data_IF_286899807855
#
_entry.id   IF_286899807855
#
_cell.length_a   1.000
_cell.length_b   1.000
_cell.length_c   1.000
_cell.angle_alpha   90.00
_cell.angle_beta   90.00
_cell.angle_gamma   90.00
#
_symmetry.space_group_name_H-M   'P 1'
#
loop_
_entity.id
_entity.type
_entity.pdbx_description
1 polymer ?
#
# COMPACT_ATOMS: atom_id res chain seq x y z
N UNK A 1 16.27 -19.77 2.50
CA UNK A 1 16.92 -18.86 2.87
C UNK A 1 16.22 -17.62 3.51
N UNK A 2 16.74 -17.04 4.41
CA UNK A 2 16.24 -15.30 5.39
C UNK A 2 16.74 -14.71 4.25
N UNK A 3 16.01 -13.49 3.85
CA UNK A 3 15.99 -12.28 2.90
C UNK A 3 15.88 -11.15 3.82
N UNK A 4 16.26 -10.63 3.62
CA UNK A 4 15.77 -8.94 4.47
C UNK A 4 15.06 -7.90 3.58
N UNK A 5 14.01 -7.66 4.62
CA UNK A 5 12.64 -6.88 4.38
C UNK A 5 13.04 -5.51 3.84
N UNK A 6 12.66 -4.50 2.77
CA UNK A 6 13.39 -3.58 2.28
C UNK A 6 11.88 -2.74 2.39
N UNK A 7 11.41 -1.19 2.74
CA UNK A 7 10.67 -0.45 2.85
C UNK A 7 11.32 0.87 2.36
N UNK A 8 10.43 1.12 1.22
CA UNK A 8 10.90 2.38 0.69
C UNK A 8 10.80 3.52 1.39
N UNK A 9 11.99 4.39 1.13
CA UNK A 9 12.06 5.52 2.26
C UNK A 9 10.67 6.99 2.17
N UNK A 10 10.85 6.60 0.77
CA UNK A 10 9.37 7.82 0.41
C UNK A 10 8.38 7.08 -0.45
N UNK A 11 6.99 7.79 0.31
CA UNK A 11 5.88 7.54 0.05
C UNK A 11 5.54 7.94 -1.32
N UNK A 12 5.13 7.70 -2.39
CA UNK A 12 4.92 7.81 -3.44
C UNK A 12 3.41 8.10 -3.44
N UNK A 13 3.29 9.80 -4.23
CA UNK A 13 1.98 10.12 -4.02
C UNK A 13 1.18 10.03 -4.86
N UNK A 14 -0.72 10.29 -4.51
CA UNK A 14 -1.51 8.98 -5.41
C UNK A 14 -1.74 9.88 -6.51
N UNK A 15 -1.22 10.91 -6.79
CA UNK A 15 -0.98 11.96 -8.01
C UNK A 15 0.35 11.78 -8.50
N UNK A 16 0.91 10.65 -8.30
CA UNK A 16 2.80 10.53 -9.00
C UNK A 16 1.84 10.16 -10.74
N UNK A 17 2.56 10.24 -11.59
CA UNK A 17 2.42 10.53 -12.98
C UNK A 17 1.45 11.22 -13.45
N UNK A 18 0.33 11.51 -12.60
CA UNK A 18 -0.69 13.03 -13.08
C UNK A 18 -0.19 14.19 -14.20
N UNK A 19 -0.65 14.66 -15.10
CA UNK A 19 -0.26 15.78 -15.49
C UNK A 19 -1.50 16.50 -16.30
N UNK A 20 -1.13 17.54 -16.02
CA UNK A 20 -1.85 18.67 -17.29
C UNK A 20 -1.21 19.18 -18.30
N UNK A 21 -1.54 18.73 -19.86
CA UNK A 21 -0.97 18.97 -20.42
C UNK A 21 -1.86 19.82 -21.49
N UNK A 22 -1.54 21.16 -22.27
CA UNK A 22 -2.28 21.68 -23.66
C UNK A 22 -2.40 21.18 -24.63
N UNK A 23 -3.69 20.49 -24.92
CA UNK A 23 -3.97 19.42 -25.84
C UNK A 23 -5.00 20.07 -27.02
N UNK A 24 -5.19 19.19 -28.30
CA UNK A 24 -5.83 19.46 -29.37
C UNK A 24 -7.48 18.62 -28.51
N UNK A 25 -8.46 19.46 -28.46
CA UNK A 25 -9.57 18.78 -27.65
C UNK A 25 -10.98 18.22 -29.24
N UNK A 26 -11.53 17.26 -28.60
CA UNK A 26 -12.36 16.71 -29.91
C UNK A 26 -13.09 17.94 -30.70
N UNK A 27 -13.41 18.73 -30.22
CA UNK A 27 -14.00 20.08 -31.20
C UNK A 27 -13.12 20.64 -32.25
N UNK A 28 -12.09 20.72 -32.24
CA UNK A 28 -10.96 20.94 -32.42
C UNK A 28 -10.58 22.59 -31.70
N UNK A 29 -11.34 23.09 -30.76
CA UNK A 29 -10.38 23.97 -29.87
C UNK A 29 -9.30 23.51 -29.21
N UNK A 30 -8.44 24.39 -28.48
CA UNK A 30 -7.41 24.16 -27.55
C UNK A 30 -7.71 24.15 -25.89
N UNK A 31 -6.80 23.05 -25.05
CA UNK A 31 -7.78 23.61 -23.92
C UNK A 31 -6.52 22.71 -22.89
N UNK A 32 -6.43 22.68 -21.75
CA UNK A 32 -5.90 21.55 -20.76
C UNK A 32 -6.71 20.22 -20.43
N UNK A 33 -5.96 19.34 -20.73
CA UNK A 33 -6.74 18.16 -20.63
C UNK A 33 -5.68 17.64 -19.44
N UNK A 34 -6.40 16.82 -18.23
CA UNK A 34 -5.44 16.65 -16.74
C UNK A 34 -5.44 14.78 -17.23
N UNK A 35 -4.22 14.43 -17.55
CA UNK A 35 -3.94 13.21 -17.68
C UNK A 35 -3.66 12.48 -16.04
N UNK A 36 -4.78 11.34 -15.78
CA UNK A 36 -4.19 10.84 -14.51
C UNK A 36 -3.67 9.92 -14.50
N UNK A 37 -2.83 9.98 -13.43
CA UNK A 37 -1.59 9.16 -12.86
C UNK A 37 -2.08 7.36 -12.99
N UNK A 38 -1.15 6.41 -12.42
CA UNK A 38 -1.79 4.99 -12.65
C UNK A 38 -2.54 4.35 -11.37
N UNK A 39 -2.23 5.70 -10.57
CA UNK A 39 -2.41 5.58 -9.13
C UNK A 39 -3.85 6.64 -8.23
N UNK A 40 -4.98 6.59 -8.44
CA UNK A 40 -5.81 7.52 -7.99
C UNK A 40 -6.60 7.05 -6.54
N UNK A 41 -6.45 5.52 -6.31
CA UNK A 41 -6.81 5.31 -5.21
C UNK A 41 -6.54 3.42 -4.90
N UNK A 42 -7.12 3.18 -3.83
CA UNK A 42 -6.57 1.50 -4.03
C UNK A 42 -7.32 0.89 -4.62
N UNK A 43 -8.40 1.17 -5.80
CA UNK A 43 -9.04 0.50 -6.32
C UNK A 43 -9.72 -0.69 -6.31
N UNK A 44 -10.36 -1.14 -7.47
CA UNK A 44 -11.09 -2.56 -6.86
C UNK A 44 -12.38 -2.97 -5.80
N UNK A 45 -12.32 -3.48 -4.87
CA UNK A 45 -12.94 -3.81 -3.52
C UNK A 45 -11.68 -3.55 -2.95
N UNK A 46 -11.96 -3.54 -1.24
CA UNK A 46 -11.18 -4.18 -0.29
C UNK A 46 -10.14 -4.94 -0.14
N UNK A 47 -9.81 -5.72 -1.12
CA UNK A 47 -9.49 -7.20 -1.21
C UNK A 47 -7.58 -6.98 -2.62
N UNK A 48 -7.07 -6.60 -1.46
CA UNK A 48 -5.64 -6.33 -1.98
C UNK A 48 -5.25 -6.86 -3.47
N UNK A 49 -5.76 -8.44 -3.34
CA UNK A 49 -5.85 -9.14 -5.02
C UNK A 49 -5.90 -8.58 -5.66
N UNK A 50 -7.34 -7.65 -6.11
CA UNK A 50 -7.97 -7.04 -6.94
C UNK A 50 -7.96 -5.19 -6.93
N UNK A 51 -6.36 -5.06 -5.95
CA UNK A 51 -6.53 -3.33 -5.85
C UNK A 51 -5.53 -2.93 -7.16
N UNK A 52 -6.12 -1.68 -7.89
CA UNK A 52 -5.10 -1.15 -8.69
C UNK A 52 -3.79 -0.62 -8.13
N UNK A 53 -3.18 -0.81 -6.85
CA UNK A 53 -2.37 -0.56 -5.97
C UNK A 53 -1.31 -1.66 -6.40
N UNK A 54 -1.74 -3.16 -6.25
CA UNK A 54 -0.87 -3.79 -6.40
C UNK A 54 -0.62 -4.23 -7.99
N UNK A 55 -1.85 -4.38 -8.89
CA UNK A 55 -1.66 -3.79 -10.41
C UNK A 55 -0.50 -3.16 -10.71
N UNK A 56 -0.19 -2.00 -10.05
CA UNK A 56 0.75 -0.99 -9.97
C UNK A 56 2.18 -1.50 -9.72
N UNK A 57 2.04 -1.99 -8.48
CA UNK A 57 3.59 -2.72 -7.77
C UNK A 57 3.69 -3.64 -8.29
N UNK A 58 3.01 -4.44 -9.60
CA UNK A 58 3.66 -5.61 -10.78
C UNK A 58 4.43 -4.68 -11.33
N UNK A 59 4.00 -3.53 -12.19
CA UNK A 59 4.38 -3.41 -12.94
C UNK A 59 5.96 -2.28 -12.15
N UNK A 60 5.87 -2.18 -10.96
CA UNK A 60 7.20 -1.31 -10.66
C UNK A 60 8.47 -2.23 -10.56
N UNK A 61 7.90 -3.89 -9.98
CA UNK A 61 8.55 -4.82 -9.62
C UNK A 61 9.17 -5.33 -11.16
N UNK A 62 8.94 -5.03 -12.16
CA UNK A 62 9.00 -5.72 -13.47
C UNK A 62 10.17 -4.50 -14.37
N UNK A 63 10.17 -3.29 -13.74
CA UNK A 63 10.71 -2.12 -14.36
C UNK A 63 12.34 -2.14 -13.25
N UNK A 64 11.93 -3.05 -11.95
CA UNK A 64 13.26 -2.57 -11.02
C UNK A 64 14.23 -3.87 -11.07
N UNK A 65 13.03 -5.03 -11.88
CA UNK A 65 14.63 -6.12 -12.41
C UNK A 65 15.04 -5.87 -13.65
N UNK A 66 14.37 -5.30 -14.45
CA UNK A 66 14.77 -4.58 -15.89
C UNK A 66 16.19 -3.76 -15.39
N UNK A 67 16.52 -3.03 -14.22
CA UNK A 67 17.24 -2.25 -13.61
C UNK A 67 18.58 -2.96 -12.90
N UNK A 68 18.32 -4.76 -12.98
CA UNK A 68 19.27 -5.24 -12.33
C UNK A 68 18.32 -5.66 -10.60
N UNK A 69 17.76 -5.21 -10.02
CA UNK A 69 17.50 -5.74 -8.84
C UNK A 69 16.99 -7.17 -8.53
N UNK A 70 17.35 -7.85 -8.02
CA UNK A 70 16.96 -8.98 -7.64
C UNK A 70 15.97 -9.32 -6.27
N UNK A 71 15.07 -9.79 -6.39
CA UNK A 71 13.61 -9.45 -5.52
C UNK A 71 13.26 -10.41 -5.41
N UNK A 72 12.95 -11.35 -4.47
CA UNK A 72 12.43 -12.79 -3.91
C UNK A 72 10.72 -13.10 -4.11
N UNK A 73 10.63 -13.53 -4.47
CA UNK A 73 8.82 -14.15 -4.54
C UNK A 73 8.68 -14.03 -2.87
N UNK A 74 7.39 -13.09 -2.35
CA UNK A 74 6.82 -12.96 -1.00
C UNK A 74 5.11 -13.55 -0.73
N UNK A 75 5.29 -14.30 -0.29
CA UNK A 75 3.70 -14.79 0.01
C UNK A 75 3.16 -13.54 0.54
N UNK A 76 2.47 -12.91 0.32
CA UNK A 76 1.50 -11.72 0.56
C UNK A 76 0.09 -12.16 0.58
N UNK A 77 -0.64 -13.19 0.48
CA UNK A 77 -1.73 -13.48 0.74
C UNK A 77 -2.36 -13.22 2.13
N UNK A 78 -3.54 -12.70 2.23
CA UNK A 78 -4.05 -12.14 3.32
C UNK A 78 -4.17 -13.53 4.56
N UNK A 79 -3.72 -12.84 5.85
CA UNK A 79 -3.39 -14.39 6.63
C UNK A 79 -4.44 -13.56 8.06
N UNK A 80 -4.94 -12.76 7.99
CA UNK A 80 -5.71 -12.12 9.03
C UNK A 80 -6.61 -10.36 8.63
N UNK A 81 -7.66 -10.77 9.25
CA UNK A 81 -8.61 -9.34 9.35
C UNK A 81 -8.89 -8.78 10.35
N UNK A 82 -8.45 -7.38 10.27
CA UNK A 82 -8.97 -6.85 11.54
C UNK A 82 -10.13 -6.49 11.58
N UNK A 83 -11.19 -7.71 12.86
CA UNK A 83 -12.59 -7.55 12.84
C UNK A 83 -13.08 -6.70 14.10
N UNK A 84 -13.70 -5.61 13.69
CA UNK A 84 -14.61 -4.92 14.66
C UNK A 84 -14.12 -3.51 14.85
N UNK A 85 -13.57 -2.62 14.71
CA UNK A 85 -13.26 -1.34 15.09
C UNK A 85 -12.96 -0.40 13.80
N UNK A 86 -13.87 0.60 13.48
CA UNK A 86 -14.19 1.25 12.45
C UNK A 86 -13.47 2.62 13.02
N UNK A 87 -12.63 2.78 14.26
CA UNK A 87 -11.55 4.14 14.83
C UNK A 87 -10.53 3.86 14.28
N UNK A 88 -9.77 5.08 14.16
CA UNK A 88 -8.33 5.24 14.02
C UNK A 88 -7.95 5.10 15.38
N UNK A 89 -6.88 4.55 14.97
CA UNK A 89 -6.02 3.78 16.26
C UNK A 89 -4.67 4.32 16.46
N UNK A 90 -3.72 4.82 17.49
CA UNK A 90 -2.16 4.80 17.54
C UNK A 90 -1.37 3.64 17.33
N UNK A 91 -0.18 3.74 16.73
CA UNK A 91 0.85 2.16 16.71
C UNK A 91 0.28 1.95 18.23
N UNK A 92 0.76 2.45 19.17
CA UNK A 92 0.56 1.80 20.73
C UNK A 92 -0.75 1.40 20.87
N UNK A 93 -1.72 1.32 20.14
CA UNK A 93 -2.98 0.69 21.26
C UNK A 93 -3.06 -0.45 19.81
N UNK A 94 -2.38 -0.46 19.07
CA UNK A 94 -2.25 -1.75 18.53
C UNK A 94 -2.23 -3.33 18.97
N UNK A 95 -2.53 -4.24 19.41
CA UNK A 95 -1.49 -5.44 19.62
C UNK A 95 -1.88 -6.90 18.83
N UNK A 96 -1.71 -7.92 18.59
CA UNK A 96 -1.43 -8.70 18.04
C UNK A 96 -2.46 -9.67 18.50
N UNK A 97 -3.47 -9.16 19.17
CA UNK A 97 -4.79 -9.40 19.69
C UNK A 97 -6.18 -9.08 19.37
N UNK A 98 -5.96 -7.74 18.22
CA UNK A 98 -6.55 -7.20 17.52
C UNK A 98 -6.51 -7.70 16.03
N UNK A 99 -6.10 -8.69 15.67
CA UNK A 99 -5.60 -9.85 14.94
C UNK A 99 -6.67 -10.89 14.55
N UNK A 100 -7.57 -10.83 13.83
CA UNK A 100 -8.57 -12.13 13.84
C UNK A 100 -7.81 -13.07 12.48
N UNK A 101 -7.28 -14.05 12.72
CA UNK A 101 -7.09 -15.35 11.35
C UNK A 101 -8.49 -15.52 10.70
N UNK A 102 -8.36 -15.31 9.58
CA UNK A 102 -9.58 -15.86 8.55
C UNK A 102 -9.39 -16.93 7.69
N UNK A 103 -9.56 -18.35 7.97
CA UNK A 103 -8.32 -19.02 6.95
C UNK A 103 -9.73 -19.07 5.99
N UNK A 104 -10.62 -18.88 6.06
CA UNK A 104 -11.93 -18.65 4.47
C UNK A 104 -11.16 -17.93 3.69
N UNK A 105 -10.83 -16.75 4.12
CA UNK A 105 -9.85 -15.91 3.01
C UNK A 105 -8.68 -15.99 2.71
N UNK A 106 -8.31 -16.98 3.52
CA UNK A 106 -6.81 -17.05 2.67
C UNK A 106 -6.19 -17.01 1.24
N UNK A 107 -5.68 -16.13 0.79
CA UNK A 107 -5.69 -16.28 -0.96
C UNK A 107 -4.02 -16.31 -0.81
N UNK A 108 -3.64 -17.37 -1.72
CA UNK A 108 -2.54 -17.81 -1.73
C UNK A 108 -2.12 -17.12 -2.92
N UNK A 109 -1.07 -15.45 -2.50
CA UNK A 109 -0.44 -14.72 -3.43
C UNK A 109 0.80 -14.47 -3.53
N UNK A 110 1.72 -14.56 -4.39
CA UNK A 110 2.97 -14.08 -4.34
C UNK A 110 3.68 -12.63 -5.02
N UNK A 111 4.04 -11.68 -4.60
CA UNK A 111 4.36 -10.55 -4.82
C UNK A 111 5.99 -10.60 -4.74
N UNK A 112 6.52 -9.46 -5.96
CA UNK A 112 8.05 -9.03 -5.47
C UNK A 112 7.80 -8.23 -4.82
N UNK A 113 7.26 -7.01 -5.53
CA UNK A 113 6.90 -5.40 -4.42
C UNK A 113 5.43 -5.61 -3.80
N UNK A 114 5.55 -4.92 -2.33
CA UNK A 114 4.53 -5.39 -2.20
C UNK A 114 4.14 -4.00 -1.22
N UNK A 115 2.47 -3.74 -0.71
CA UNK A 115 2.48 -3.26 0.38
C UNK A 115 2.76 -3.80 1.80
N UNK A 116 3.20 -3.49 3.31
CA UNK A 116 2.82 -4.15 4.75
C UNK A 116 1.69 -4.27 4.62
N UNK A 117 1.44 -5.30 5.53
CA UNK A 117 0.02 -5.48 6.31
C UNK A 117 0.12 -4.49 7.16
N UNK A 118 -1.32 -4.87 8.06
CA UNK A 118 -1.50 -4.07 9.69
C UNK A 118 -0.58 -4.61 10.32
N UNK A 119 -0.27 -6.20 10.50
CA UNK A 119 0.70 -7.06 11.31
C UNK A 119 2.15 -6.58 11.01
N UNK A 120 2.22 -6.43 9.91
CA UNK A 120 3.79 -5.94 9.71
C UNK A 120 4.17 -4.64 10.09
N UNK A 121 3.22 -3.55 9.75
CA UNK A 121 3.45 -2.35 9.91
C UNK A 121 3.45 -2.42 11.97
N UNK A 122 2.91 -2.97 12.33
CA UNK A 122 2.48 -2.99 13.99
C UNK A 122 4.11 -3.65 14.20
N UNK A 123 4.54 -4.37 13.63
CA UNK A 123 5.64 -5.05 14.05
C UNK A 123 7.26 -4.16 13.45
N UNK A 124 6.88 -3.53 12.46
CA UNK A 124 8.06 -2.41 12.41
C UNK A 124 7.89 -1.28 12.63
N UNK A 125 6.61 -0.51 13.82
CA UNK A 125 6.37 0.08 13.78
C UNK A 125 7.76 1.46 14.15
N UNK A 126 8.79 1.09 14.66
CA UNK A 126 9.90 1.91 15.59
C UNK A 126 10.42 2.26 14.09
N UNK A 127 10.49 1.62 13.27
CA UNK A 127 11.48 1.66 11.58
C UNK A 127 10.79 2.33 11.03
N UNK A 128 8.73 2.25 11.04
CA UNK A 128 7.93 3.05 10.20
C UNK A 128 8.62 4.67 10.05
N UNK A 129 8.80 4.82 11.14
CA UNK A 129 9.15 6.65 11.31
C UNK A 129 10.19 6.69 11.08
N UNK A 130 11.50 6.35 10.44
CA UNK A 130 12.92 6.48 10.28
C UNK A 130 12.89 7.09 8.58
N UNK A 131 12.09 7.53 8.19
CA UNK A 131 12.46 8.24 6.85
C UNK A 131 12.38 9.70 6.69
N UNK A 132 13.46 9.87 5.79
CA UNK A 132 13.77 11.22 5.30
C UNK A 132 13.00 11.47 3.95
N UNK A 133 12.48 12.69 3.91
CA UNK A 133 11.85 12.89 2.82
C UNK A 133 10.23 13.05 2.66
N UNK A 134 9.94 13.24 3.41
CA UNK A 134 7.77 13.69 3.69
C UNK A 134 8.19 14.80 3.41
N UNK A 135 7.35 15.39 1.93
CA UNK A 135 6.82 16.33 1.12
C UNK A 135 5.69 16.82 2.39
N UNK A 136 5.97 17.59 3.37
CA UNK A 136 4.63 18.21 4.50
C UNK A 136 3.75 19.20 3.84
N UNK A 137 4.13 19.19 2.47
CA UNK A 137 3.80 20.37 1.81
C UNK A 137 2.19 19.66 0.48
N UNK A 138 2.33 18.20 1.02
CA UNK A 138 1.57 17.30 0.29
C UNK A 138 0.77 16.53 1.23
N UNK A 139 -0.18 16.71 1.76
CA UNK A 139 -1.31 15.80 2.24
C UNK A 139 -1.24 14.07 2.21
N UNK A 140 -0.98 14.35 0.87
CA UNK A 140 -0.93 12.98 0.28
C UNK A 140 0.02 12.12 0.26
N UNK A 141 1.13 12.60 0.61
CA UNK A 141 2.62 11.77 1.07
C UNK A 141 2.37 11.40 2.50
N UNK A 142 1.81 12.08 3.37
CA UNK A 142 1.54 11.77 5.04
C UNK A 142 0.49 10.19 5.56
N UNK A 143 -0.06 10.07 4.32
CA UNK A 143 -0.95 8.72 4.43
C UNK A 143 -0.18 8.12 3.23
N UNK A 144 -0.35 6.05 3.49
CA UNK A 144 0.35 5.26 3.07
C UNK A 144 -0.99 3.99 2.71
N UNK A 145 -1.09 3.32 2.21
CA UNK A 145 -2.28 2.02 1.90
C UNK A 145 -1.06 1.05 2.69
N UNK A 146 -1.89 0.75 3.30
CA UNK A 146 -1.70 -1.11 4.08
C UNK A 146 -2.62 -2.15 2.66
N UNK A 147 -2.35 -3.28 2.77
CA UNK A 147 -2.01 -4.41 1.95
C UNK A 147 -3.81 -4.82 2.79
N UNK A 148 -4.11 -5.09 4.04
CA UNK A 148 -4.79 -5.18 4.89
C UNK A 148 -6.50 -4.95 4.75
N UNK A 149 -7.01 -5.74 4.51
CA UNK A 149 -8.83 -5.32 4.17
C UNK A 149 -9.30 -5.16 5.58
N UNK A 150 -10.71 -3.73 5.83
CA UNK A 150 -11.24 -4.01 6.79
C UNK A 150 -11.98 -5.06 7.17
N UNK A 151 -12.23 -6.23 7.69
CA UNK A 151 -13.08 -7.15 8.12
C UNK A 151 -14.33 -6.94 8.49
N UNK A 152 -15.58 -7.36 8.16
CA UNK A 152 -16.71 -7.34 9.42
C UNK A 152 -17.03 -8.92 9.73
N UNK A 153 -17.40 -8.65 10.87
CA UNK A 153 -18.26 -9.84 11.54
C UNK A 153 -19.35 -10.41 10.53
N UNK A 154 -19.36 -11.60 9.41
CA UNK A 154 -20.35 -12.10 8.97
C UNK A 154 -19.22 -12.18 7.43
N UNK A 155 -18.44 -11.47 7.14
CA UNK A 155 -17.50 -11.90 5.61
C UNK A 155 -17.95 -10.92 4.96
N UNK A 156 -18.57 -9.70 5.24
CA UNK A 156 -19.42 -8.75 4.31
C UNK A 156 -18.31 -7.77 3.73
N UNK A 157 -17.75 -7.22 2.69
CA UNK A 157 -16.85 -6.32 2.63
C UNK A 157 -17.30 -4.79 2.94
N UNK A 158 -16.59 -4.45 3.76
CA UNK A 158 -16.69 -3.24 4.03
C UNK A 158 -16.20 -1.49 3.06
N UNK A 159 -15.66 -2.12 2.03
CA UNK A 159 -15.20 -1.31 0.91
C UNK A 159 -14.09 -0.06 1.67
N UNK A 160 -13.24 -0.67 2.66
CA UNK A 160 -12.35 -0.33 3.21
C UNK A 160 -10.66 -1.10 3.52
N UNK A 161 -9.82 -0.72 3.67
CA UNK A 161 -8.21 -1.02 3.82
C UNK A 161 -7.47 -0.40 4.33
N UNK A 162 -7.07 -0.47 4.95
CA UNK A 162 -6.17 0.48 6.41
C UNK A 162 -4.81 1.19 5.72
N UNK A 163 -4.75 2.29 6.18
CA UNK A 163 -3.64 2.95 5.46
C UNK A 163 -2.89 3.75 7.05
N UNK A 164 -1.79 3.79 6.54
CA UNK A 164 -1.35 4.53 7.92
C UNK A 164 -1.16 5.84 7.58
N UNK A 165 -1.02 6.61 8.64
CA UNK A 165 -1.05 8.35 9.00
C UNK A 165 0.10 8.39 9.16
N UNK A 166 0.73 9.32 9.16
CA UNK A 166 2.38 9.69 9.07
C UNK A 166 2.06 10.95 10.95
N UNK A 167 1.29 12.07 9.93
CA UNK A 167 0.70 13.18 11.00
C UNK A 167 0.57 12.73 12.13
N UNK A 168 -0.77 12.12 12.19
CA UNK A 168 -1.68 11.39 13.41
C UNK A 168 -0.89 10.22 14.02
N UNK A 169 -0.17 9.58 13.69
CA UNK A 169 0.34 8.44 13.86
C UNK A 169 0.01 7.40 14.51
N UNK A 170 -0.89 7.30 13.27
CA UNK A 170 -2.16 6.16 13.68
C UNK A 170 -1.67 5.24 12.32
N UNK A 171 -3.21 4.28 13.04
CA UNK A 171 -3.49 3.42 11.33
C UNK A 171 -4.67 3.22 11.39
N UNK A 172 -5.39 4.24 10.54
CA UNK A 172 -7.12 3.95 10.29
C UNK A 172 -7.70 3.22 9.15
N UNK A 173 -8.92 2.76 9.20
CA UNK A 173 -9.69 2.36 7.88
C UNK A 173 -9.72 3.58 6.86
N UNK A 174 -9.77 3.09 6.00
CA UNK A 174 -10.02 4.25 4.65
C UNK A 174 -10.98 3.73 3.56
N UNK A 175 -11.86 4.59 2.85
CA UNK A 175 -12.47 4.08 1.83
C UNK A 175 -11.50 3.58 0.75
N UNK A 176 -11.77 2.68 0.34
CA UNK A 176 -11.33 2.47 -1.04
C UNK A 176 -10.70 3.04 -1.85
N UNK A 177 -12.01 4.01 -2.48
CA UNK A 177 -11.96 5.16 -3.30
C UNK A 177 -11.18 6.67 -2.79
N UNK A 178 -11.10 6.34 -1.32
CA UNK A 178 -9.99 7.82 -1.08
C UNK A 178 -8.81 7.47 -1.76
N UNK A 179 -7.73 8.84 -1.55
CA UNK A 179 -6.68 9.21 -2.15
C UNK A 179 -5.54 8.53 -0.64
N UNK A 180 -4.63 7.64 -1.57
CA UNK A 180 -3.29 7.76 -0.40
C UNK A 180 -2.24 7.61 -1.01
N UNK A 181 -0.99 7.55 -0.68
CA UNK A 181 -0.14 7.13 -1.18
C UNK A 181 0.41 5.79 -1.08
N UNK A 182 1.29 5.27 -1.31
CA UNK A 182 2.10 3.91 -2.21
C UNK A 182 3.43 4.20 -1.86
N UNK A 183 3.74 3.27 -0.70
CA UNK A 183 4.94 2.75 0.22
C UNK A 183 5.24 1.28 0.05
N UNK A 184 6.44 1.20 -1.17
CA UNK A 184 6.60 -0.47 -1.85
C UNK A 184 7.47 -0.66 -0.63
N UNK A 185 7.11 -1.93 -0.56
CA UNK A 185 8.36 -3.19 0.18
C UNK A 185 8.78 -3.94 -0.65
N UNK A 186 10.01 -4.64 -0.32
CA UNK A 186 10.27 -5.82 -0.99
C UNK A 186 11.62 -6.42 -0.20
N UNK A 187 11.40 -7.70 -0.74
CA UNK A 187 12.77 -8.64 -0.18
C UNK A 187 13.78 -9.40 -0.77
N UNK A 188 14.91 -8.80 -0.39
CA UNK A 188 16.45 -9.31 -1.36
C UNK A 188 16.90 -10.69 -0.28
N UNK A 189 17.43 -11.41 -1.80
CA UNK A 189 18.32 -12.67 -0.77
C UNK A 189 19.25 -12.43 -0.30
N UNK A 190 19.40 -12.82 0.77
CA UNK A 190 21.17 -12.08 1.73
C UNK A 190 22.18 -13.03 0.63
N UNK A 191 22.76 -12.00 0.04
CA UNK A 191 24.00 -13.03 -0.70
C UNK A 191 24.92 -13.63 0.93
N UNK A 192 24.57 -14.87 0.47
CA UNK A 192 25.67 -15.86 1.52
C UNK A 192 26.74 -15.06 2.08
N UNK A 193 27.58 -14.37 3.22
CA UNK A 193 28.81 -13.84 2.66
C UNK A 193 29.59 -15.31 2.73
N UNK A 194 30.77 -15.16 2.22
CA UNK A 194 31.35 -16.26 2.00
C UNK A 194 32.75 -15.97 3.09
#
# INVERSE_FOLDING_TARGET
>A
QAGALFLCDQVIPWDYGSCSAYEKLEDGSYGYVYHKGPIEAFGGNEEYKYSAVREYLGQVAEEWEEQGYQMKNVRTGRTYTYTGQTKERSFEQFSEQDLTAHPSSYQQMTDRVFLLSVEEAIRYRDELWKFSGMDWLRPASTRYWLRTAMGREGGEGTGQAYAVDLVKGCIAPVDVGDTCGIRPAFVVTQAASR
#
